data_IF_973609806785
#
_entry.id   IF_973609806785
#
_cell.length_a   1.000
_cell.length_b   1.000
_cell.length_c   1.000
_cell.angle_alpha   90.00
_cell.angle_beta   90.00
_cell.angle_gamma   90.00
#
_symmetry.space_group_name_H-M   'P 1'
#
loop_
_entity.id
_entity.type
_entity.pdbx_description
1 polymer ?
#
# COMPACT_ATOMS: atom_id res chain seq x y z
N UNK A 1 -10.35 -8.04 -14.29
CA UNK A 1 -10.84 -7.72 -12.95
C UNK A 1 -11.45 -6.37 -13.35
N UNK A 2 -12.59 -5.86 -13.84
CA UNK A 2 -12.93 -4.59 -13.29
C UNK A 2 -14.23 -4.95 -12.74
N UNK A 3 -14.97 -4.16 -11.62
CA UNK A 3 -14.49 -2.97 -11.13
C UNK A 3 -14.92 -2.70 -9.46
N UNK A 4 -13.87 -1.74 -9.08
CA UNK A 4 -13.04 -1.39 -9.28
C UNK A 4 -11.37 -1.61 -8.10
N UNK A 5 -11.60 -2.12 -7.19
CA UNK A 5 -10.41 -2.43 -6.12
C UNK A 5 -11.63 -3.71 -5.06
N UNK A 6 -12.49 -4.51 -5.54
CA UNK A 6 -13.46 -5.38 -5.34
C UNK A 6 -13.71 -5.06 -4.07
N UNK A 7 -14.80 -4.09 -3.07
CA UNK A 7 -14.71 -3.85 -1.58
C UNK A 7 -13.28 -3.56 -1.20
N UNK A 8 -12.18 -3.29 -1.42
CA UNK A 8 -11.56 -2.40 -0.60
C UNK A 8 -10.32 -3.70 -0.20
N UNK A 9 -10.59 -4.94 -1.25
CA UNK A 9 -10.02 -6.36 -0.87
C UNK A 9 -10.91 -6.73 0.55
N UNK A 10 -11.90 -6.92 0.66
CA UNK A 10 -12.43 -6.95 1.47
C UNK A 10 -12.31 -6.54 3.15
N UNK A 11 -11.16 -5.41 3.60
CA UNK A 11 -11.03 -5.65 4.84
C UNK A 11 -9.53 -5.83 5.03
N UNK A 12 -8.73 -5.79 5.03
CA UNK A 12 -7.10 -5.54 4.39
C UNK A 12 -6.96 -6.10 6.31
N UNK A 13 -7.22 -7.36 6.32
CA UNK A 13 -6.82 -7.50 7.99
C UNK A 13 -5.07 -7.97 8.43
N UNK A 14 -5.00 -6.14 8.61
CA UNK A 14 -3.72 -6.36 8.79
C UNK A 14 -2.73 -6.67 7.88
N UNK A 15 -2.85 -6.79 6.77
CA UNK A 15 -1.84 -7.33 5.63
C UNK A 15 -1.11 -6.53 5.36
N UNK A 16 0.64 -6.81 5.51
CA UNK A 16 1.35 -5.67 4.60
C UNK A 16 1.44 -5.31 3.24
N UNK A 17 2.37 -4.26 3.10
CA UNK A 17 1.96 -4.20 1.60
C UNK A 17 2.16 -5.09 0.12
N UNK A 18 3.00 -6.42 1.06
CA UNK A 18 3.56 -7.31 0.12
C UNK A 18 2.34 -7.76 -0.30
N UNK A 19 1.54 -8.34 0.44
CA UNK A 19 0.26 -9.40 0.32
C UNK A 19 -0.77 -8.42 -0.52
N UNK A 20 -1.08 -6.98 -0.51
CA UNK A 20 -1.52 -6.37 -1.00
C UNK A 20 -1.42 -5.89 -2.04
N UNK A 21 0.42 -5.75 -2.59
CA UNK A 21 0.45 -6.11 -4.04
C UNK A 21 0.29 -7.19 -5.03
N UNK A 22 0.96 -8.56 -4.02
CA UNK A 22 0.19 -9.45 -4.82
C UNK A 22 -0.85 -9.73 -5.34
N UNK A 23 -2.03 -9.53 -4.46
CA UNK A 23 -3.24 -9.51 -4.88
C UNK A 23 -3.83 -8.36 -5.58
N UNK A 24 -2.99 -7.04 -5.94
CA UNK A 24 -3.19 -6.51 -7.26
C UNK A 24 -2.69 -6.80 -8.33
N UNK A 25 -1.88 -7.55 -8.30
CA UNK A 25 -1.13 -8.04 -9.69
C UNK A 25 -1.14 -9.70 -9.73
N UNK A 26 -1.56 -10.32 -9.65
CA UNK A 26 -2.06 -12.39 -9.46
C UNK A 26 -1.97 -12.72 -10.88
N UNK A 27 -2.42 -12.18 -11.99
CA UNK A 27 -2.32 -12.58 -13.34
C UNK A 27 -1.10 -12.55 -13.80
N UNK A 28 -0.02 -11.63 -13.42
CA UNK A 28 0.69 -11.27 -13.70
C UNK A 28 2.62 -11.53 -13.17
N UNK A 29 2.35 -12.91 -12.48
CA UNK A 29 3.31 -13.08 -11.65
C UNK A 29 5.10 -13.36 -12.75
N UNK A 30 5.04 -13.59 -13.75
CA UNK A 30 6.59 -13.08 -14.67
C UNK A 30 7.01 -11.57 -15.31
N UNK A 31 5.50 -11.35 -15.40
CA UNK A 31 6.05 -9.71 -16.37
C UNK A 31 5.06 -8.55 -15.81
N UNK A 32 4.82 -8.06 -14.72
CA UNK A 32 4.72 -7.19 -14.33
C UNK A 32 5.62 -5.80 -14.39
N UNK A 33 5.13 -4.99 -15.51
CA UNK A 33 5.48 -3.56 -15.08
C UNK A 33 5.91 -2.81 -14.06
N UNK A 34 7.07 -2.59 -12.97
CA UNK A 34 7.16 -2.18 -11.85
C UNK A 34 6.31 -0.82 -11.58
N UNK A 35 6.03 0.11 -12.78
CA UNK A 35 5.74 1.70 -12.62
C UNK A 35 4.52 1.51 -12.85
N UNK A 36 3.81 0.25 -13.45
CA UNK A 36 2.57 0.02 -13.63
C UNK A 36 1.97 -0.53 -11.90
N UNK A 37 2.63 -1.77 -11.62
CA UNK A 37 2.04 -1.82 -10.28
C UNK A 37 2.66 -0.86 -9.46
N UNK A 38 3.55 -0.28 -9.11
CA UNK A 38 3.47 0.57 -8.25
C UNK A 38 2.14 1.29 -8.26
N UNK A 39 1.97 2.11 -9.25
CA UNK A 39 0.86 3.04 -9.82
C UNK A 39 -0.33 2.17 -9.38
N UNK A 40 -0.89 1.20 -9.53
CA UNK A 40 -2.11 0.32 -9.28
C UNK A 40 -2.17 0.47 -7.71
N UNK A 41 -0.93 0.39 -6.63
CA UNK A 41 -0.58 0.35 -5.26
C UNK A 41 -1.31 1.19 -4.89
N UNK A 42 -0.31 2.54 -5.20
CA UNK A 42 -1.06 4.06 -4.67
C UNK A 42 -2.49 4.08 -5.20
N UNK A 43 -2.99 4.00 -6.15
CA UNK A 43 -4.44 3.92 -7.00
C UNK A 43 -5.13 3.25 -5.67
N UNK A 44 -4.52 2.14 -5.55
CA UNK A 44 -5.85 1.29 -4.48
C UNK A 44 -5.47 2.32 -2.92
N UNK A 45 -4.72 2.39 -2.47
CA UNK A 45 -4.21 3.52 -1.25
C UNK A 45 -5.32 4.42 -1.13
N UNK A 46 -5.03 5.35 -2.70
CA UNK A 46 -5.71 6.56 -2.67
C UNK A 46 -7.40 6.08 -2.66
N UNK A 47 -7.95 4.91 -2.94
CA UNK A 47 -9.31 4.32 -3.25
C UNK A 47 -9.46 4.11 -1.35
N UNK A 48 -8.73 3.40 -1.10
CA UNK A 48 -8.65 3.08 0.76
C UNK A 48 -9.25 4.14 1.84
N UNK A 49 -8.15 5.25 1.49
CA UNK A 49 -8.13 6.51 1.99
C UNK A 49 -9.64 7.15 2.46
N UNK A 50 -9.81 7.12 0.73
CA UNK A 50 -11.23 8.01 0.14
C UNK A 50 -12.55 7.47 0.77
N UNK A 51 -12.31 5.86 1.38
CA UNK A 51 -13.41 5.18 1.92
C UNK A 51 -13.28 5.35 3.49
N UNK A 52 -12.25 5.72 4.28
CA UNK A 52 -11.79 5.49 5.75
C UNK A 52 -11.65 4.17 5.85
N UNK A 53 -11.06 3.29 5.16
CA UNK A 53 -11.08 1.90 5.25
C UNK A 53 -8.96 2.01 6.00
N UNK A 54 -8.31 3.08 5.23
CA UNK A 54 -6.95 3.39 5.47
C UNK A 54 -7.01 4.51 6.46
N UNK A 55 -6.35 4.22 7.40
CA UNK A 55 -5.61 6.10 7.41
C UNK A 55 -3.78 6.21 7.67
N UNK A 56 -3.29 7.43 7.59
CA UNK A 56 -1.88 7.45 7.95
C UNK A 56 -1.64 7.83 9.00
N UNK A 57 -0.38 7.00 9.07
CA UNK A 57 -0.51 6.19 10.81
C UNK A 57 1.28 6.90 11.25
N UNK A 58 1.73 7.86 12.30
CA UNK A 58 2.89 8.04 12.64
C UNK A 58 3.25 6.54 13.22
N UNK A 59 4.26 5.77 12.95
CA UNK A 59 4.72 4.63 13.76
C UNK A 59 5.75 5.27 14.60
N UNK A 60 6.56 6.45 14.91
CA UNK A 60 7.49 6.89 15.59
C UNK A 60 5.97 7.11 16.97
N UNK A 61 5.75 8.24 16.55
CA UNK A 61 4.34 8.64 18.05
C UNK A 61 3.65 7.99 18.35
N UNK A 62 3.40 6.53 17.25
CA UNK A 62 2.38 5.76 17.41
C UNK A 62 0.67 7.21 17.50
N UNK A 63 0.79 7.30 16.51
CA UNK A 63 -0.91 7.94 16.67
C UNK A 63 -1.66 8.33 15.14
N UNK A 64 -2.53 8.18 14.94
CA UNK A 64 -2.81 8.84 13.60
C UNK A 64 -2.94 9.66 12.88
N UNK A 65 -2.82 10.13 11.67
CA UNK A 65 -2.68 11.19 11.38
C UNK A 65 -3.71 11.73 10.26
N UNK A 66 -4.61 13.02 10.86
CA UNK A 66 -5.58 13.45 10.22
C UNK A 66 -5.17 15.11 9.54
N UNK A 67 -4.60 15.06 8.17
CA UNK A 67 -3.99 16.15 7.64
C UNK A 67 -4.93 16.96 6.71
N UNK A 68 -6.08 16.60 6.73
CA UNK A 68 -7.13 17.16 5.39
C UNK A 68 -6.42 17.38 4.23
N UNK A 69 -5.39 16.73 4.20
CA UNK A 69 -5.39 16.42 2.86
C UNK A 69 -5.61 15.42 1.77
N UNK A 70 -5.95 15.80 0.41
CA UNK A 70 -6.56 14.60 -0.54
C UNK A 70 -5.92 13.53 -0.71
N UNK A 71 -6.47 12.11 -0.37
CA UNK A 71 -6.11 10.90 -0.62
C UNK A 71 -5.39 10.70 -1.20
N UNK A 72 -4.89 10.89 -2.53
CA UNK A 72 -3.96 10.88 -3.34
C UNK A 72 -2.77 11.21 -2.77
N UNK A 73 -2.45 12.58 -1.92
CA UNK A 73 -1.40 13.17 -1.83
C UNK A 73 -1.23 12.03 0.15
N UNK A 74 -1.71 11.53 0.00
CA UNK A 74 -1.77 11.01 1.61
C UNK A 74 -1.16 9.50 1.38
N UNK A 75 -1.67 8.85 0.13
CA UNK A 75 -0.95 7.62 -0.51
C UNK A 75 0.11 7.59 -0.80
N UNK A 76 0.54 8.68 -1.24
CA UNK A 76 2.21 9.35 -1.97
C UNK A 76 2.86 9.68 -0.88
N UNK A 77 2.60 9.55 0.07
CA UNK A 77 3.29 10.04 0.98
C UNK A 77 3.24 8.70 1.79
N UNK A 78 2.62 7.93 2.35
CA UNK A 78 2.94 6.53 2.65
C UNK A 78 4.08 6.13 2.11
N UNK A 79 4.20 5.81 0.51
CA UNK A 79 5.02 5.58 0.06
C UNK A 79 6.04 6.18 -0.72
N UNK A 80 6.46 7.64 -0.30
CA UNK A 80 7.05 8.28 -0.60
C UNK A 80 8.41 8.00 -1.10
N UNK A 81 8.81 6.78 -0.08
CA UNK A 81 10.25 6.88 0.42
C UNK A 81 10.40 5.44 -0.60
N UNK A 82 9.67 4.67 -1.41
CA UNK A 82 9.97 3.51 -2.01
C UNK A 82 11.25 3.53 -3.18
N UNK A 83 11.51 5.12 -3.71
CA UNK A 83 13.02 4.94 -4.61
C UNK A 83 13.69 5.09 -3.64
N UNK A 84 13.91 6.04 -2.25
CA UNK A 84 14.85 6.24 -1.72
C UNK A 84 15.22 5.20 -1.13
N UNK A 85 14.64 4.12 -0.50
CA UNK A 85 14.50 2.65 -0.02
C UNK A 85 15.06 1.62 -1.23
N UNK A 86 14.52 1.77 -2.70
CA UNK A 86 14.79 0.83 -3.35
C UNK A 86 15.61 1.42 -4.70
N UNK A 87 16.87 2.01 -5.13
CA UNK A 87 17.11 2.83 -5.66
C UNK A 87 17.43 2.16 -7.24
N UNK A 88 17.22 1.24 -7.61
CA UNK A 88 17.59 0.01 -8.52
C UNK A 88 16.35 -0.73 -8.61
N UNK A 89 14.96 -0.46 -8.78
CA UNK A 89 14.06 -1.40 -9.18
C UNK A 89 13.88 -1.66 -10.32
N UNK A 90 13.54 -2.95 -11.12
CA UNK A 90 14.07 -3.68 -12.02
C UNK A 90 12.92 -2.89 -12.90
N UNK A 91 12.82 -2.68 -14.39
CA UNK A 91 11.39 -2.32 -15.20
C UNK A 91 10.55 -3.41 -14.95
N UNK A 92 10.94 -4.50 -15.01
CA UNK A 92 9.60 -5.81 -15.28
C UNK A 92 10.45 -6.71 -13.72
N UNK A 93 9.51 -7.39 -13.16
CA UNK A 93 9.02 -8.65 -12.07
C UNK A 93 10.07 -7.94 -10.88
N UNK A 94 9.89 -7.26 -9.89
CA UNK A 94 10.27 -6.25 -8.82
C UNK A 94 10.16 -7.33 -7.85
N UNK A 95 9.38 -8.28 -7.90
CA UNK A 95 8.77 -8.66 -6.70
C UNK A 95 10.02 -10.26 -6.17
N UNK A 96 11.19 -10.51 -7.68
CA UNK A 96 12.74 -11.44 -7.52
C UNK A 96 13.67 -10.43 -6.47
N UNK A 97 13.45 -9.09 -6.55
CA UNK A 97 14.63 -7.88 -6.12
C UNK A 97 14.39 -8.03 -4.76
N UNK A 98 15.02 -8.47 -3.47
CA UNK A 98 15.20 -9.12 -2.33
C UNK A 98 15.53 -8.13 -1.17
N UNK A 99 15.89 -6.88 -1.80
CA UNK A 99 15.40 -5.43 -1.22
C UNK A 99 14.06 -4.73 -0.95
N UNK A 100 13.38 -5.29 -2.42
CA UNK A 100 11.76 -4.50 -2.75
C UNK A 100 11.11 -5.41 -1.93
N UNK A 101 11.09 -7.17 -1.64
CA UNK A 101 10.44 -7.79 -0.99
C UNK A 101 10.61 -7.33 0.53
N UNK A 102 11.51 -7.10 1.03
CA UNK A 102 11.63 -6.68 2.14
C UNK A 102 11.12 -5.37 2.43
N UNK A 103 11.41 -4.71 2.05
CA UNK A 103 10.33 -2.93 1.79
C UNK A 103 9.02 -3.11 2.12
N UNK A 104 8.53 -3.88 1.19
CA UNK A 104 7.05 -4.24 1.07
C UNK A 104 6.41 -4.89 2.42
N UNK A 105 7.15 -5.81 3.01
CA UNK A 105 6.96 -6.64 3.59
C UNK A 105 7.10 -6.04 5.30
N UNK A 106 8.22 -5.14 5.07
CA UNK A 106 8.40 -4.26 6.76
C UNK A 106 7.82 -2.56 6.25
N UNK A 107 6.82 -2.49 5.34
CA UNK A 107 6.23 -0.45 5.04
C UNK A 107 5.51 -0.62 6.22
N UNK A 108 5.81 0.65 6.45
CA UNK A 108 4.94 1.08 8.26
C UNK A 108 4.34 2.35 7.31
N UNK A 109 3.59 2.99 7.93
CA UNK A 109 3.03 4.49 7.14
C UNK A 109 1.54 4.34 7.97
N UNK A 110 0.85 3.30 7.64
CA UNK A 110 -0.69 3.74 8.06
C UNK A 110 -0.98 2.41 9.24
N UNK A 111 -2.91 2.32 9.13
CA UNK A 111 -3.25 1.77 9.76
C UNK A 111 -4.64 1.45 9.21
N UNK A 112 -5.36 0.46 9.32
CA UNK A 112 -6.75 -0.29 8.85
C UNK A 112 -7.44 0.47 10.02
N UNK A 113 -8.48 1.16 9.61
CA UNK A 113 -9.44 1.09 10.52
C UNK A 113 -10.69 0.25 10.19
N UNK A 114 -11.34 -0.31 11.94
CA UNK A 114 -11.98 -1.60 11.41
C UNK A 114 -13.18 -0.65 12.45
N UNK A 115 -14.48 -1.02 11.39
CA UNK A 115 -15.90 -0.35 11.87
C UNK A 115 -15.93 0.91 12.62
N UNK A 116 -15.11 2.10 12.13
CA UNK A 116 -14.86 3.45 12.26
C UNK A 116 -14.45 3.76 13.80
N UNK A 117 -13.95 2.32 14.71
CA UNK A 117 -13.32 2.58 15.87
C UNK A 117 -11.90 1.95 16.33
N UNK A 118 -11.74 1.13 15.85
CA UNK A 118 -10.89 0.95 16.31
C UNK A 118 -9.52 0.31 14.88
N UNK A 119 -7.89 0.53 15.13
CA UNK A 119 -7.10 0.85 14.43
C UNK A 119 -6.47 -1.27 14.64
N UNK A 120 -6.10 -1.32 13.41
CA UNK A 120 -5.36 -2.99 13.58
C UNK A 120 -3.83 -2.22 12.21
N UNK A 121 -2.92 -2.89 12.48
CA UNK A 121 -1.42 -2.51 12.64
C UNK A 121 -1.30 -3.71 11.26
N UNK A 122 -0.43 -2.99 10.13
CA UNK A 122 0.21 -4.33 8.96
C UNK A 122 0.99 -5.21 9.92
N UNK A 123 0.90 -6.63 8.98
CA UNK A 123 1.58 -7.75 9.95
C UNK A 123 2.35 -8.13 8.94
#
# INVERSE_FOLDING_TARGET
MSGKFSEALEYINGGNAYSIWRDLNLEATKNIETECAKKNLIEFFEFAISKNVIIEYDAVENVPIFSGDPPKIVAERIFGDIRLKNPNLPAMNPINNDDFLAYLMFKRGWAVLIRGTRLMFPE
#
